data_IF_297924780616
#
_entry.id   IF_297924780616
#
_cell.length_a   1.000
_cell.length_b   1.000
_cell.length_c   1.000
_cell.angle_alpha   90.00
_cell.angle_beta   90.00
_cell.angle_gamma   90.00
#
_symmetry.space_group_name_H-M   'P 1'
#
loop_
_entity.id
_entity.type
_entity.pdbx_description
1 polymer ?
#
# COMPACT_ATOMS: atom_id res chain seq x y z
N UNK A 1 -26.12 -1.63 -6.92
CA UNK A 1 -24.79 -2.58 -6.96
C UNK A 1 -23.40 -1.05 -6.36
N UNK A 2 -22.90 -1.93 -5.42
CA UNK A 2 -21.79 -0.94 -5.39
C UNK A 2 -20.64 -0.95 -6.01
N UNK A 3 -19.76 0.27 -6.22
CA UNK A 3 -18.86 0.01 -7.22
C UNK A 3 -17.50 -0.47 -6.72
N UNK A 4 -16.62 -0.71 -7.19
CA UNK A 4 -15.44 -1.58 -6.83
C UNK A 4 -14.56 -0.33 -5.10
N UNK A 5 -14.50 0.77 -5.83
CA UNK A 5 -14.27 1.27 -4.36
C UNK A 5 -15.26 1.75 -2.96
N UNK A 6 -16.74 1.87 -3.95
CA UNK A 6 -17.62 1.90 -2.96
C UNK A 6 -17.30 0.69 -2.06
N UNK A 7 -17.02 -0.32 -2.37
CA UNK A 7 -16.88 -1.63 -1.39
C UNK A 7 -15.46 -1.52 -0.66
N UNK A 8 -14.34 -1.31 -1.20
CA UNK A 8 -13.35 -1.28 -0.38
C UNK A 8 -13.72 0.18 0.34
N UNK A 9 -14.04 1.16 0.56
CA UNK A 9 -14.64 2.39 1.08
C UNK A 9 -15.05 2.10 2.37
N UNK A 10 -16.46 0.84 2.19
CA UNK A 10 -17.69 0.54 3.35
C UNK A 10 -16.22 -0.69 4.28
N UNK A 11 -15.49 -1.40 3.59
CA UNK A 11 -15.30 -2.60 4.24
C UNK A 11 -13.80 -1.27 5.38
N UNK A 12 -13.15 -0.82 4.72
CA UNK A 12 -12.16 0.28 5.60
C UNK A 12 -12.62 0.95 6.72
N UNK A 13 -14.38 1.52 6.47
CA UNK A 13 -14.54 2.31 7.22
C UNK A 13 -15.37 1.39 8.74
N UNK A 14 -15.88 0.48 8.09
CA UNK A 14 -16.29 -0.41 9.22
C UNK A 14 -15.00 -1.16 10.27
N UNK A 15 -13.50 -0.99 9.94
CA UNK A 15 -12.85 -1.32 10.24
C UNK A 15 -12.15 -0.03 11.35
N UNK A 16 -12.29 1.65 10.50
CA UNK A 16 -11.83 2.33 11.76
C UNK A 16 -13.05 1.97 12.81
N UNK A 17 -14.00 1.72 12.91
CA UNK A 17 -14.67 1.86 14.31
C UNK A 17 -14.73 0.61 15.03
N UNK A 18 -14.01 -0.49 14.82
CA UNK A 18 -13.96 -1.45 15.52
C UNK A 18 -12.35 -2.63 14.47
N UNK A 19 -11.99 -3.48 14.91
CA UNK A 19 -10.95 -4.27 14.45
C UNK A 19 -10.05 -4.44 14.77
N UNK A 20 -9.04 -5.29 14.03
CA UNK A 20 -8.36 -5.74 14.16
C UNK A 20 -6.62 -4.40 14.40
N UNK A 21 -5.57 -4.50 14.88
CA UNK A 21 -4.62 -3.79 14.98
C UNK A 21 -3.66 -3.83 13.95
N UNK A 22 -3.73 -5.06 13.11
CA UNK A 22 -2.78 -5.21 11.97
C UNK A 22 -3.71 -5.63 10.54
N UNK A 23 -3.44 -4.56 9.58
CA UNK A 23 -3.97 -4.98 8.87
C UNK A 23 -3.29 -5.33 7.03
N UNK A 24 -3.47 -6.28 6.07
CA UNK A 24 -2.95 -6.66 5.15
C UNK A 24 -4.13 -6.47 4.02
N UNK A 25 -3.29 -4.86 3.64
CA UNK A 25 -4.33 -4.72 1.90
C UNK A 25 -3.41 -4.92 0.66
N UNK A 26 -4.19 -5.76 0.01
CA UNK A 26 -3.34 -6.64 -0.85
C UNK A 26 -3.84 -5.44 -2.30
N UNK A 27 -3.65 -4.47 -3.02
CA UNK A 27 -4.34 -4.10 -4.13
C UNK A 27 -5.36 -3.17 -3.88
N UNK A 28 -5.33 -2.30 -2.48
CA UNK A 28 -6.67 -2.06 -2.77
C UNK A 28 -7.11 -0.99 -3.32
N UNK A 29 -6.56 -0.80 -4.35
CA UNK A 29 -6.96 0.69 -5.27
C UNK A 29 -6.90 0.04 -6.05
N UNK A 30 -6.59 -1.75 -6.84
CA UNK A 30 -7.02 -1.59 -8.29
C UNK A 30 -7.76 -1.64 -8.80
N UNK A 31 -7.80 -1.37 -9.95
CA UNK A 31 -8.87 -0.35 -10.97
C UNK A 31 -9.76 -0.04 -10.11
N UNK A 32 -9.86 1.05 -9.84
CA UNK A 32 -10.35 1.90 -8.69
C UNK A 32 -9.96 3.35 -9.96
N UNK A 33 -11.19 4.16 -9.45
CA UNK A 33 -11.04 5.36 -10.50
C UNK A 33 -10.04 6.51 -9.63
N UNK A 34 -9.29 7.33 -10.14
CA UNK A 34 -8.92 8.18 -9.23
C UNK A 34 -9.22 8.94 -8.63
N UNK A 35 -10.82 9.65 -8.47
CA UNK A 35 -11.29 9.92 -7.06
C UNK A 35 -11.58 9.10 -6.21
N UNK A 36 -11.96 7.92 -6.16
CA UNK A 36 -12.29 6.74 -5.51
C UNK A 36 -11.25 6.07 -4.67
N UNK A 37 -9.91 6.40 -5.29
CA UNK A 37 -8.48 6.18 -4.89
C UNK A 37 -8.40 7.03 -3.75
N UNK A 38 -8.64 8.55 -3.84
CA UNK A 38 -7.99 9.69 -2.95
C UNK A 38 -8.78 9.18 -2.08
N UNK A 39 -9.95 8.86 -1.50
CA UNK A 39 -10.54 8.52 -0.65
C UNK A 39 -10.30 7.48 0.30
N UNK A 40 -9.96 6.27 -0.73
CA UNK A 40 -9.73 5.29 0.16
C UNK A 40 -8.01 5.77 1.02
N UNK A 41 -7.22 6.59 0.04
CA UNK A 41 -5.98 7.00 0.47
C UNK A 41 -6.50 7.31 1.85
N UNK A 42 -7.01 8.29 1.99
CA UNK A 42 -7.51 9.22 3.35
C UNK A 42 -7.88 8.31 4.48
N UNK A 43 -8.91 7.67 4.11
CA UNK A 43 -9.18 6.34 5.41
C UNK A 43 -7.66 5.41 5.86
N UNK A 44 -6.85 4.74 5.18
CA UNK A 44 -5.92 4.07 5.25
C UNK A 44 -5.12 4.89 5.75
N UNK A 45 -4.74 6.19 5.82
CA UNK A 45 -4.18 7.45 6.66
C UNK A 45 -4.41 7.32 7.95
N UNK A 46 -5.46 7.43 8.18
CA UNK A 46 -6.37 8.14 9.38
C UNK A 46 -6.46 6.55 10.06
N UNK A 47 -6.46 5.22 9.59
CA UNK A 47 -6.13 3.97 10.30
C UNK A 47 -5.06 4.03 11.09
N UNK A 48 -3.90 4.44 10.38
CA UNK A 48 -2.59 4.54 10.79
C UNK A 48 -2.30 5.25 11.84
N UNK A 49 -2.68 6.80 11.83
CA UNK A 49 -3.18 7.59 12.72
C UNK A 49 -3.86 7.24 14.22
N UNK A 50 -4.75 6.22 13.81
CA UNK A 50 -5.34 5.59 14.77
C UNK A 50 -4.46 4.58 15.87
N UNK A 51 -3.44 4.33 15.34
CA UNK A 51 -2.41 2.84 15.60
C UNK A 51 -2.52 2.13 14.90
N UNK A 52 -3.19 1.69 14.19
CA UNK A 52 -2.65 0.57 13.43
C UNK A 52 -2.09 0.54 12.68
N UNK A 53 -1.48 -0.99 12.59
CA UNK A 53 -0.09 -1.19 11.53
C UNK A 53 -0.98 -1.71 10.59
N UNK A 54 -0.26 -1.17 9.28
CA UNK A 54 -0.84 -1.34 7.95
C UNK A 54 0.44 -1.81 7.14
N UNK A 55 0.39 -3.11 6.36
CA UNK A 55 0.68 -3.44 5.32
C UNK A 55 0.29 -3.35 4.24
N UNK A 56 0.69 -2.58 3.09
CA UNK A 56 0.03 -2.34 1.61
C UNK A 56 0.92 -3.10 0.59
N UNK A 57 0.39 -3.90 -0.17
CA UNK A 57 1.01 -4.45 -0.40
C UNK A 57 0.46 -3.72 -2.13
N UNK A 58 1.11 -3.19 -3.17
CA UNK A 58 0.81 -2.85 -4.23
C UNK A 58 1.81 -2.62 -5.89
N UNK A 59 1.32 -2.55 -6.77
CA UNK A 59 2.18 -2.58 -8.17
C UNK A 59 2.30 -1.20 -8.98
N UNK A 60 1.81 -0.50 -8.10
CA UNK A 60 1.43 1.18 -8.50
C UNK A 60 3.06 1.73 -7.64
N UNK A 61 3.39 2.35 -8.37
CA UNK A 61 5.02 3.03 -7.90
C UNK A 61 4.56 4.05 -7.38
N UNK A 62 3.37 5.16 -7.60
CA UNK A 62 3.31 6.30 -7.33
C UNK A 62 2.11 5.96 -5.81
N UNK A 63 1.37 5.49 -5.62
CA UNK A 63 1.20 4.78 -4.65
C UNK A 63 1.84 4.48 -3.51
N UNK A 64 3.20 3.59 -3.77
CA UNK A 64 3.88 3.07 -3.05
C UNK A 64 4.55 4.39 -2.73
N UNK A 65 5.34 5.11 -3.08
CA UNK A 65 5.96 6.21 -2.81
C UNK A 65 5.11 7.53 -2.42
N UNK A 66 3.93 7.80 -2.27
CA UNK A 66 3.14 8.60 -1.71
C UNK A 66 2.53 8.20 -0.42
N UNK A 67 2.52 6.94 -0.52
CA UNK A 67 1.87 6.38 1.09
C UNK A 67 2.87 5.83 2.45
N UNK A 68 3.62 5.25 2.22
CA UNK A 68 4.93 4.68 2.69
C UNK A 68 5.52 5.14 3.46
N UNK A 69 5.28 4.73 4.93
CA UNK A 69 6.78 5.16 5.67
C UNK A 69 7.67 4.48 5.31
N UNK A 70 7.97 3.08 4.86
CA UNK A 70 8.74 2.45 4.83
C UNK A 70 8.49 1.39 3.78
N UNK A 71 9.66 0.92 2.34
CA UNK A 71 9.01 0.23 1.79
C UNK A 71 9.92 -1.15 1.59
N UNK A 72 9.24 -1.86 1.72
CA UNK A 72 9.92 -3.39 1.68
C UNK A 72 9.79 -3.91 -0.27
N UNK A 73 11.05 -4.47 -0.63
CA UNK A 73 10.82 -4.34 -2.21
C UNK A 73 11.23 -6.02 -2.02
N UNK A 74 9.97 -6.44 -3.25
CA UNK A 74 10.72 -8.12 -3.47
C UNK A 74 11.24 -8.13 -4.92
N UNK A 75 11.83 -9.08 -5.24
CA UNK A 75 12.23 -9.86 -6.47
C UNK A 75 12.29 -11.49 -6.55
N UNK A 76 11.79 -11.56 -7.48
CA UNK A 76 11.37 -13.72 -7.56
C UNK A 76 11.10 -14.52 -5.79
N UNK A 77 10.39 -13.80 -5.17
CA UNK A 77 9.96 -14.59 -3.81
C UNK A 77 11.36 -14.23 -2.79
N UNK A 78 11.99 -12.83 -2.85
CA UNK A 78 13.09 -12.65 -2.08
C UNK A 78 12.60 -11.19 -2.06
N UNK A 79 13.30 -10.64 -0.69
CA UNK A 79 12.96 -9.14 -0.29
C UNK A 79 14.51 -8.98 -0.32
N UNK A 80 14.53 -8.05 -1.43
CA UNK A 80 15.76 -7.57 -1.92
C UNK A 80 16.28 -6.18 -1.29
N UNK A 81 15.30 -5.58 -0.67
CA UNK A 81 15.91 -4.21 0.53
C UNK A 81 14.59 -3.42 0.63
N UNK A 82 15.02 -2.42 1.95
CA UNK A 82 14.33 -2.05 2.38
C UNK A 82 14.45 -0.68 2.18
N UNK A 83 13.32 0.73 1.88
CA UNK A 83 13.71 1.85 1.61
C UNK A 83 12.74 3.05 2.55
N UNK A 84 13.70 3.43 3.52
CA UNK A 84 12.58 4.57 4.38
C UNK A 84 11.38 5.31 2.86
N UNK A 85 10.41 5.56 3.60
CA UNK A 85 9.64 6.40 2.48
C UNK A 85 9.78 7.77 2.20
N UNK A 86 10.48 8.28 3.15
CA UNK A 86 11.16 9.82 2.45
C UNK A 86 11.98 9.57 1.78
N UNK A 87 13.05 8.59 1.31
CA UNK A 87 13.95 8.65 0.67
C UNK A 87 13.85 7.74 -0.23
N UNK A 88 12.20 6.85 -0.19
CA UNK A 88 12.22 6.69 -1.61
C UNK A 88 12.00 7.30 -3.10
N UNK A 89 11.88 6.41 -3.84
CA UNK A 89 12.27 7.15 -5.84
C UNK A 89 11.99 6.20 -6.50
N UNK A 90 11.58 6.20 -7.43
CA UNK A 90 11.52 5.51 -8.53
C UNK A 90 12.41 4.81 -8.87
N UNK A 91 13.58 5.08 -9.19
CA UNK A 91 14.73 4.69 -9.47
C UNK A 91 15.39 3.65 -8.42
N UNK A 92 15.66 4.04 -7.32
CA UNK A 92 15.73 3.26 -6.17
C UNK A 92 15.02 1.82 -5.35
N UNK A 93 13.83 1.89 -5.95
CA UNK A 93 12.70 0.69 -5.69
C UNK A 93 13.18 -0.06 -6.78
N UNK A 94 12.59 0.30 -8.12
CA UNK A 94 12.83 -0.41 -9.38
C UNK A 94 14.68 -0.93 -8.90
N UNK A 95 15.21 -0.32 -8.96
CA UNK A 95 17.03 -1.06 -8.60
C UNK A 95 16.64 -2.18 -8.09
N UNK A 96 15.75 -2.18 -6.27
CA UNK A 96 15.45 -3.28 -6.14
C UNK A 96 14.49 -4.56 -6.54
N UNK A 97 14.00 -3.60 -7.32
CA UNK A 97 12.50 -4.68 -7.96
C UNK A 97 12.85 -5.69 -9.03
N UNK A 98 14.41 -4.95 -9.78
CA UNK A 98 14.58 -5.95 -10.56
C UNK A 98 16.18 -6.51 -10.30
N UNK A 99 16.24 -6.67 -8.78
CA UNK A 99 17.64 -7.34 -8.38
C UNK A 99 17.77 -8.96 -8.45
N UNK A 100 17.97 -9.59 -9.11
CA UNK A 100 17.67 -10.80 -9.31
C UNK A 100 19.08 -11.85 -8.90
N UNK A 101 18.97 -12.90 -8.62
CA UNK A 101 19.88 -13.89 -8.32
C UNK A 101 20.57 -14.04 -9.56
N UNK A 102 21.74 -13.94 -9.40
CA UNK A 102 23.05 -14.16 -10.88
C UNK A 102 23.75 -15.61 -10.36
N UNK A 103 22.83 -16.93 -11.52
CA UNK A 103 23.61 -17.99 -11.22
C UNK A 103 24.74 -18.75 -12.02
#
# INVERSE_FOLDING_TARGET
MLSGGEKVRLALCKILKTGPNVLILDEPTRGIDVGAKYEIYCIIAELAKQGKSIIMISSEMAEIIGMSDRVMVMCDGRVTGFIDGKDATQENIMQLATMREEN
#
